data_IF_122552389450
#
_entry.id   IF_122552389450
#
_cell.length_a   1.000
_cell.length_b   1.000
_cell.length_c   1.000
_cell.angle_alpha   90.00
_cell.angle_beta   90.00
_cell.angle_gamma   90.00
#
_symmetry.space_group_name_H-M   'P 1'
#
loop_
_entity.id
_entity.type
_entity.pdbx_description
1 polymer ?
#
# COMPACT_ATOMS: atom_id res chain seq x y z
N UNK A 1 -21.76 -13.51 -12.12
CA UNK A 1 -20.75 -13.43 -11.17
C UNK A 1 -20.84 -14.38 -10.57
N UNK A 2 -19.49 -15.05 -9.64
CA UNK A 2 -19.76 -16.24 -9.34
C UNK A 2 -19.53 -15.92 -7.83
N UNK A 3 -20.54 -15.82 -6.66
CA UNK A 3 -19.99 -15.06 -6.04
C UNK A 3 -19.38 -15.88 -4.43
N UNK A 4 -19.68 -17.36 -4.94
CA UNK A 4 -19.25 -18.32 -4.22
C UNK A 4 -17.84 -18.42 -4.16
N UNK A 5 -17.56 -18.75 -5.38
CA UNK A 5 -15.97 -18.52 -6.26
C UNK A 5 -15.22 -17.41 -5.17
N UNK A 6 -15.76 -16.16 -6.05
CA UNK A 6 -14.81 -15.24 -4.97
C UNK A 6 -14.61 -15.16 -3.23
N UNK A 7 -16.16 -15.64 -2.44
CA UNK A 7 -16.03 -16.09 -1.30
C UNK A 7 -15.19 -16.78 -1.17
N UNK A 8 -14.94 -18.21 -1.37
CA UNK A 8 -14.24 -18.64 -1.14
C UNK A 8 -12.73 -18.76 -1.75
N UNK A 9 -11.77 -17.94 -2.59
CA UNK A 9 -11.33 -17.91 -2.44
C UNK A 9 -10.39 -16.89 -2.00
N UNK A 10 -11.69 -15.86 -1.12
CA UNK A 10 -10.87 -14.93 -0.28
C UNK A 10 -10.98 -15.31 1.14
N UNK A 11 -11.78 -15.86 1.21
CA UNK A 11 -11.62 -16.55 2.93
C UNK A 11 -10.70 -17.84 2.43
N UNK A 12 -10.29 -18.27 1.94
CA UNK A 12 -9.14 -19.07 1.66
C UNK A 12 -7.57 -18.65 1.88
N UNK A 13 -7.46 -17.08 1.80
CA UNK A 13 -6.30 -16.16 1.36
C UNK A 13 -6.77 -15.31 2.96
N UNK A 14 -8.19 -15.29 3.32
CA UNK A 14 -8.04 -14.88 5.18
C UNK A 14 -7.64 -15.92 5.87
N UNK A 15 -7.72 -16.83 5.56
CA UNK A 15 -7.72 -18.14 6.79
C UNK A 15 -6.13 -18.59 6.86
N UNK A 16 -5.21 -18.41 5.41
CA UNK A 16 -3.27 -17.72 5.27
C UNK A 16 -3.16 -16.94 6.32
N UNK A 17 -3.82 -15.53 6.11
CA UNK A 17 -3.35 -14.37 6.75
C UNK A 17 -3.81 -14.98 8.39
N UNK A 18 -4.86 -15.12 9.17
CA UNK A 18 -4.79 -15.58 10.28
C UNK A 18 -3.74 -16.66 11.11
N UNK A 19 -3.34 -17.35 9.96
CA UNK A 19 -2.19 -18.16 10.38
C UNK A 19 -1.15 -17.67 10.54
N UNK A 20 -0.55 -16.31 10.37
CA UNK A 20 0.33 -15.42 10.38
C UNK A 20 -0.13 -14.12 10.55
N UNK A 21 -0.69 -14.05 11.14
CA UNK A 21 -0.92 -12.38 11.77
C UNK A 21 0.19 -12.06 12.94
N UNK A 22 0.56 -12.44 13.72
CA UNK A 22 1.26 -12.03 14.45
C UNK A 22 2.37 -11.39 14.09
N UNK A 23 2.87 -12.43 12.97
CA UNK A 23 3.87 -11.92 12.00
C UNK A 23 3.75 -10.58 11.22
N UNK A 24 2.74 -10.89 10.13
CA UNK A 24 2.12 -9.65 9.54
C UNK A 24 1.67 -8.43 9.79
N UNK A 25 1.45 -8.25 11.40
CA UNK A 25 1.04 -7.00 12.23
C UNK A 25 2.03 -6.59 13.15
N UNK A 26 2.91 -7.45 13.65
CA UNK A 26 3.30 -7.05 14.77
C UNK A 26 4.59 -6.52 14.09
N UNK A 27 5.32 -7.26 13.23
CA UNK A 27 6.38 -6.56 12.65
C UNK A 27 6.45 -5.37 12.26
N UNK A 28 5.39 -4.71 11.44
CA UNK A 28 4.82 -3.38 11.02
C UNK A 28 4.51 -2.32 12.26
N UNK A 29 4.04 -3.03 12.88
CA UNK A 29 3.38 -2.05 14.21
C UNK A 29 4.87 -1.78 15.08
N UNK A 30 5.40 -2.62 15.23
CA UNK A 30 7.04 -2.69 16.30
C UNK A 30 7.80 -1.35 15.31
N UNK A 31 7.82 -1.35 14.07
CA UNK A 31 9.01 -0.87 12.91
C UNK A 31 8.45 0.64 13.69
N UNK A 32 7.01 0.72 12.71
CA UNK A 32 6.39 1.93 12.79
C UNK A 32 6.90 2.57 14.57
N UNK A 33 5.85 2.15 15.41
CA UNK A 33 6.27 2.50 17.05
C UNK A 33 8.28 3.22 17.06
N UNK A 34 8.82 2.13 16.63
CA UNK A 34 10.06 2.79 16.44
C UNK A 34 10.33 3.69 15.54
N UNK A 35 9.71 4.16 14.93
CA UNK A 35 9.74 5.33 13.90
C UNK A 35 9.15 6.28 14.55
N UNK A 36 8.34 6.54 15.21
CA UNK A 36 7.82 7.02 15.99
C UNK A 36 8.17 7.72 17.71
N UNK A 37 9.47 6.57 18.25
CA UNK A 37 9.62 6.83 19.24
C UNK A 37 11.21 7.65 18.90
N UNK A 38 11.94 7.45 17.85
CA UNK A 38 13.22 7.91 17.06
C UNK A 38 12.79 9.48 16.36
N UNK A 39 11.97 9.54 15.47
CA UNK A 39 11.57 10.99 14.77
C UNK A 39 10.31 11.59 15.62
N UNK A 40 9.72 10.79 15.77
CA UNK A 40 8.76 11.96 17.00
C UNK A 40 9.16 12.24 17.84
N UNK A 41 9.94 11.73 18.98
CA UNK A 41 10.48 12.17 20.38
C UNK A 41 11.71 12.84 19.91
N UNK A 42 12.44 12.07 19.78
CA UNK A 42 13.88 12.50 19.67
C UNK A 42 14.46 13.12 19.03
N UNK A 43 13.82 13.22 17.89
CA UNK A 43 14.80 13.99 16.82
C UNK A 43 13.14 15.45 16.70
N UNK A 44 11.93 14.97 16.89
CA UNK A 44 10.87 15.92 16.90
C UNK A 44 11.17 16.97 17.98
N UNK A 45 11.20 16.47 18.92
CA UNK A 45 11.71 17.66 20.27
C UNK A 45 12.65 18.55 19.95
N UNK A 46 13.67 18.59 18.79
CA UNK A 46 14.41 19.22 18.45
C UNK A 46 14.13 20.08 17.13
N UNK A 47 13.47 19.76 16.03
CA UNK A 47 12.32 19.93 15.06
C UNK A 47 11.59 21.34 15.48
N UNK A 48 11.84 22.46 14.83
CA UNK A 48 10.36 23.28 14.20
C UNK A 48 9.49 22.92 13.72
N UNK A 49 7.93 23.11 14.32
CA UNK A 49 6.68 22.84 13.61
C UNK A 49 6.88 22.69 11.97
N UNK A 50 6.46 22.05 11.12
CA UNK A 50 6.13 22.27 10.13
C UNK A 50 4.65 22.38 9.74
N UNK A 51 4.48 23.55 9.08
CA UNK A 51 3.35 24.12 8.72
C UNK A 51 2.17 24.11 9.71
N UNK A 52 3.17 24.75 11.33
CA UNK A 52 2.17 24.49 12.39
C UNK A 52 1.35 23.57 12.74
N UNK A 53 2.42 22.30 12.40
CA UNK A 53 1.97 20.61 12.72
C UNK A 53 3.27 20.46 13.57
N UNK A 54 3.30 19.99 14.60
CA UNK A 54 4.28 19.06 15.31
C UNK A 54 4.59 18.39 14.38
N UNK A 55 6.25 17.68 14.35
CA UNK A 55 7.16 16.77 13.22
C UNK A 55 6.41 15.75 13.40
N UNK A 56 6.58 15.11 15.47
CA UNK A 56 5.72 13.64 15.10
C UNK A 56 4.32 13.86 14.36
N UNK A 57 3.63 14.51 14.84
CA UNK A 57 2.34 14.79 14.20
C UNK A 57 2.37 14.64 12.34
N UNK A 58 3.52 15.06 12.03
CA UNK A 58 3.73 15.39 10.91
C UNK A 58 3.76 14.18 9.96
N UNK A 59 4.79 13.71 10.50
CA UNK A 59 5.05 12.19 9.64
C UNK A 59 3.97 10.50 10.15
N UNK A 60 3.29 10.55 10.73
CA UNK A 60 2.18 9.98 10.71
C UNK A 60 1.32 9.67 9.44
N UNK A 61 0.97 10.48 8.34
CA UNK A 61 0.64 9.72 7.27
C UNK A 61 1.43 8.85 6.19
N UNK A 62 2.54 9.68 6.99
CA UNK A 62 3.90 9.15 5.44
C UNK A 62 4.37 8.04 5.82
N UNK A 63 4.50 7.48 7.34
CA UNK A 63 5.10 6.59 7.69
C UNK A 63 3.24 4.89 7.84
N UNK A 64 2.04 5.56 7.72
CA UNK A 64 0.98 4.47 7.39
C UNK A 64 1.24 4.70 5.92
N UNK A 65 1.25 5.57 5.53
CA UNK A 65 1.26 4.83 3.88
C UNK A 65 2.44 4.43 3.47
N UNK A 66 3.70 4.69 3.60
CA UNK A 66 5.34 3.53 3.55
C UNK A 66 4.93 1.98 4.00
N UNK A 67 4.02 2.25 5.28
CA UNK A 67 3.78 0.79 5.88
C UNK A 67 2.26 0.02 4.81
N UNK A 68 1.29 0.68 4.51
CA UNK A 68 0.44 -0.06 3.46
C UNK A 68 0.61 -0.46 2.13
N UNK A 69 1.67 1.01 1.26
CA UNK A 69 2.32 0.22 -0.16
C UNK A 69 3.02 -1.14 0.02
N UNK A 70 3.83 -1.11 1.38
CA UNK A 70 4.87 -2.26 1.64
C UNK A 70 3.96 -3.63 1.73
N UNK A 71 3.13 -3.62 2.64
CA UNK A 71 2.36 -4.73 2.69
C UNK A 71 1.50 -4.88 1.88
N UNK A 72 0.70 -4.12 1.10
CA UNK A 72 -0.30 -4.29 0.46
C UNK A 72 0.61 -4.97 -1.09
N UNK A 73 1.99 -4.48 -1.58
CA UNK A 73 2.04 -4.94 -2.47
C UNK A 73 2.83 -6.80 -2.28
N UNK A 74 3.63 -6.69 -0.96
CA UNK A 74 3.91 -8.43 -0.18
C UNK A 74 2.72 -9.17 -0.09
N UNK A 75 1.80 -8.81 0.06
CA UNK A 75 0.77 -9.45 0.34
C UNK A 75 -0.10 -9.98 -0.87
N UNK A 76 -0.22 -9.35 -1.83
CA UNK A 76 -1.03 -9.94 -2.67
C UNK A 76 -0.10 -9.83 -3.69
N UNK A 77 1.48 -10.25 -4.53
CA UNK A 77 2.44 -10.81 -4.63
C UNK A 77 2.16 -12.06 -4.22
N UNK A 78 2.15 -12.35 -3.13
CA UNK A 78 2.90 -13.81 -2.18
C UNK A 78 1.27 -14.57 -2.58
N UNK A 79 0.03 -14.12 -2.70
CA UNK A 79 -0.70 -14.43 -2.42
C UNK A 79 -1.58 -15.28 -3.98
N UNK A 80 -0.86 -14.34 -4.99
CA UNK A 80 -0.81 -15.37 -6.01
C UNK A 80 0.00 -16.14 -6.96
N UNK A 81 1.40 -15.80 -6.40
CA UNK A 81 2.64 -16.59 -6.94
C UNK A 81 2.67 -17.69 -5.92
N UNK A 82 2.49 -18.02 -4.67
CA UNK A 82 2.30 -19.22 -3.72
C UNK A 82 1.13 -20.33 -4.79
N UNK A 83 -0.03 -19.94 -4.78
CA UNK A 83 -0.72 -20.86 -6.19
C UNK A 83 -0.12 -21.43 -7.50
N UNK A 84 0.88 -19.90 -7.71
CA UNK A 84 1.71 -20.57 -9.36
C UNK A 84 2.59 -21.41 -8.93
N UNK A 85 3.27 -21.06 -8.01
CA UNK A 85 4.79 -22.26 -7.51
C UNK A 85 4.55 -23.59 -6.99
N UNK A 86 3.47 -23.85 -6.28
CA UNK A 86 2.71 -25.06 -6.15
C UNK A 86 1.92 -25.76 -7.14
N UNK A 87 1.70 -25.07 -8.28
CA UNK A 87 0.71 -25.72 -9.65
C UNK A 87 -0.78 -25.46 -8.76
N UNK A 88 -1.10 -25.51 -8.06
CA UNK A 88 -2.62 -25.16 -7.43
C UNK A 88 -3.25 -24.12 -8.09
N UNK A 89 -2.31 -22.84 -8.68
CA UNK A 89 -3.27 -22.25 -9.85
C UNK A 89 -4.31 -22.81 -10.65
N UNK A 90 -3.44 -23.92 -11.30
CA UNK A 90 -4.60 -24.45 -12.38
C UNK A 90 -5.93 -25.55 -12.00
N UNK A 91 -6.17 -25.39 -10.66
CA UNK A 91 -7.42 -25.90 -10.22
C UNK A 91 -8.39 -24.82 -10.02
N UNK A 92 -7.87 -23.33 -9.89
CA UNK A 92 -8.60 -22.08 -9.90
C UNK A 92 -8.99 -22.11 -11.46
N UNK A 93 -7.37 -22.06 -12.33
CA UNK A 93 -8.06 -21.81 -13.67
C UNK A 93 -8.81 -22.68 -14.23
N UNK A 94 -8.96 -24.04 -13.78
CA UNK A 94 -9.78 -24.90 -14.55
C UNK A 94 -11.44 -24.97 -14.05
N UNK A 95 -11.53 -24.21 -12.72
CA UNK A 95 -13.24 -24.08 -12.34
C UNK A 95 -13.60 -22.79 -13.66
N UNK A 96 -14.79 -22.87 -12.78
CA UNK A 96 -15.68 -22.15 -14.06
C UNK A 96 -16.10 -20.48 -13.37
N UNK A 97 -14.28 -20.05 -13.06
CA UNK A 97 -14.60 -18.79 -12.51
C UNK A 97 -13.68 -17.78 -13.26
N UNK A 98 -14.77 -16.50 -13.62
CA UNK A 98 -14.25 -15.48 -14.42
C UNK A 98 -12.64 -15.13 -13.76
N UNK A 99 -11.80 -14.37 -14.73
CA UNK A 99 -10.57 -13.59 -14.48
C UNK A 99 -11.11 -12.20 -13.04
N UNK A 100 -12.10 -12.08 -13.42
CA UNK A 100 -12.71 -10.50 -12.51
C UNK A 100 -13.07 -11.74 -11.15
N UNK A 101 -13.68 -12.80 -11.05
CA UNK A 101 -13.42 -12.93 -9.93
C UNK A 101 -12.65 -13.41 -9.05
N UNK A 102 -11.30 -14.06 -9.87
CA UNK A 102 -10.40 -14.92 -9.45
C UNK A 102 -9.60 -13.30 -8.68
N UNK A 103 -9.37 -11.75 -9.78
CA UNK A 103 -8.96 -10.91 -9.04
C UNK A 103 -9.51 -10.37 -7.71
N UNK A 104 -10.90 -10.30 -7.56
CA UNK A 104 -11.78 -9.93 -7.02
C UNK A 104 -11.54 -10.79 -5.45
N UNK A 105 -11.34 -11.69 -5.47
CA UNK A 105 -10.91 -12.75 -4.24
C UNK A 105 -9.46 -12.37 -3.28
N UNK A 106 -8.48 -12.71 -4.44
CA UNK A 106 -7.06 -12.88 -3.85
C UNK A 106 -6.91 -11.17 -3.63
N UNK A 107 -6.94 -10.02 -4.64
CA UNK A 107 -6.94 -8.69 -4.08
C UNK A 107 -7.47 -7.86 -3.42
N UNK A 108 -8.63 -8.17 -3.04
CA UNK A 108 -9.69 -8.25 -1.66
C UNK A 108 -9.70 -8.75 -0.67
N UNK A 109 -9.14 -9.99 -0.61
CA UNK A 109 -8.21 -10.47 0.20
C UNK A 109 -7.23 -9.79 1.13
N UNK A 110 -6.27 -9.69 0.06
CA UNK A 110 -4.65 -9.03 0.49
C UNK A 110 -5.36 -7.51 0.76
N UNK A 111 -5.95 -6.54 0.39
CA UNK A 111 -6.75 -5.49 0.51
C UNK A 111 -7.11 -4.99 1.70
N UNK A 112 -7.69 -6.08 2.40
CA UNK A 112 -8.30 -6.20 3.76
C UNK A 112 -7.36 -6.04 4.45
N UNK A 113 -6.92 -7.11 4.81
CA UNK A 113 -5.37 -7.55 5.39
C UNK A 113 -4.70 -6.12 5.87
N UNK A 114 -4.15 -5.54 4.87
CA UNK A 114 -3.40 -3.95 4.97
C UNK A 114 -4.43 -3.21 5.09
N UNK A 115 -5.86 -2.92 4.65
CA UNK A 115 -6.42 -1.95 5.84
C UNK A 115 -6.60 -1.84 7.23
N UNK A 116 -6.60 -3.28 7.29
CA UNK A 116 -6.66 -3.65 9.27
C UNK A 116 -5.12 -3.28 9.31
N UNK A 117 -4.08 -3.59 8.92
CA UNK A 117 -2.90 -3.18 9.27
C UNK A 117 -2.90 -1.40 9.36
N UNK A 118 -3.58 -0.88 8.33
CA UNK A 118 -3.30 0.55 8.21
C UNK A 118 -4.35 1.52 9.27
N UNK A 119 -5.37 0.85 9.78
CA UNK A 119 -5.99 1.28 11.35
C UNK A 119 -4.85 0.33 12.13
N UNK A 120 -4.43 -0.39 12.18
CA UNK A 120 -3.85 -0.80 13.67
C UNK A 120 -2.49 0.04 13.82
N UNK A 121 -1.90 0.69 12.85
CA UNK A 121 -0.82 1.30 12.80
C UNK A 121 -1.36 2.93 12.81
N UNK A 122 -2.63 3.34 12.67
CA UNK A 122 -2.95 4.26 12.58
C UNK A 122 -3.48 4.48 14.25
N UNK A 123 -4.04 3.70 14.87
CA UNK A 123 -4.85 3.46 16.34
C UNK A 123 -3.22 3.77 17.70
N UNK A 124 -2.39 2.81 16.84
CA UNK A 124 -0.67 2.55 17.26
C UNK A 124 0.13 3.93 17.30
N UNK A 125 -0.51 4.80 16.54
CA UNK A 125 -0.13 6.36 16.45
C UNK A 125 -0.50 7.55 17.59
N UNK A 126 -1.27 7.06 18.06
CA UNK A 126 -2.75 8.01 18.92
C UNK A 126 -1.77 7.38 20.67
N UNK A 127 -1.02 6.82 20.14
CA UNK A 127 -0.20 5.99 21.42
C UNK A 127 1.18 7.10 21.69
N UNK A 128 1.51 7.95 21.15
CA UNK A 128 3.15 8.38 20.75
C UNK A 128 2.43 9.84 20.71
N UNK A 129 1.68 10.29 19.60
CA UNK A 129 1.42 11.20 19.32
C UNK A 129 -0.01 12.13 19.06
N UNK A 130 -0.32 12.77 19.59
CA UNK A 130 -1.45 13.93 19.54
C UNK A 130 -1.82 13.86 17.91
N UNK A 131 -3.04 13.72 17.60
CA UNK A 131 -2.95 13.95 16.08
C UNK A 131 -4.94 14.42 15.98
N UNK A 132 -5.08 15.06 15.00
CA UNK A 132 -5.83 15.12 14.34
C UNK A 132 -6.57 14.80 13.24
N UNK A 133 -7.82 14.17 12.48
CA UNK A 133 -8.13 14.29 11.54
C UNK A 133 -9.34 15.14 10.84
N UNK A 134 -9.27 16.19 10.31
CA UNK A 134 -9.91 16.74 9.60
C UNK A 134 -10.87 16.67 8.64
N UNK A 135 -10.63 15.78 7.96
CA UNK A 135 -11.17 15.02 6.70
C UNK A 135 -11.14 13.43 6.64
N UNK A 136 -12.00 12.89 7.78
CA UNK A 136 -12.14 11.62 7.67
C UNK A 136 -12.57 10.39 6.83
N UNK A 137 -13.76 11.13 5.73
CA UNK A 137 -14.35 10.21 4.38
C UNK A 137 -12.71 10.06 3.49
N UNK A 138 -12.38 11.44 3.02
CA UNK A 138 -10.82 11.89 2.42
C UNK A 138 -9.92 10.65 2.80
N UNK A 139 -9.60 10.50 4.04
CA UNK A 139 -8.61 9.59 4.60
C UNK A 139 -8.86 8.11 4.26
N UNK A 140 -10.14 7.65 4.85
CA UNK A 140 -10.90 6.33 4.26
C UNK A 140 -10.66 6.37 3.31
N UNK A 141 -11.13 7.04 2.05
CA UNK A 141 -10.93 6.97 0.56
C UNK A 141 -9.39 6.71 -0.04
N UNK A 142 -8.53 7.54 0.47
CA UNK A 142 -7.19 7.39 0.17
C UNK A 142 -6.69 6.31 0.65
N UNK A 143 -6.83 5.85 1.95
CA UNK A 143 -6.55 4.29 2.26
C UNK A 143 -6.87 2.96 1.66
N UNK A 144 -8.25 2.84 1.59
CA UNK A 144 -9.01 1.90 0.19
C UNK A 144 -8.46 2.14 -1.30
N UNK A 145 -8.25 3.51 -1.78
CA UNK A 145 -7.85 3.41 -3.13
C UNK A 145 -6.64 2.62 -3.12
N UNK A 146 -5.29 3.48 -2.14
CA UNK A 146 -4.23 3.12 -2.12
C UNK A 146 -3.81 1.37 -2.41
N UNK A 147 -4.50 0.78 -0.86
CA UNK A 147 -4.42 -0.35 -0.85
C UNK A 147 -5.28 -1.30 -2.08
N UNK A 148 -6.46 -1.12 -2.56
CA UNK A 148 -6.76 -1.54 -3.40
C UNK A 148 -5.56 -1.59 -4.96
N UNK A 149 -5.25 -0.21 -5.35
CA UNK A 149 -4.27 -0.13 -5.97
C UNK A 149 -3.26 -0.77 -6.20
N UNK A 150 -2.31 -0.46 -4.93
CA UNK A 150 -0.65 -1.41 -4.52
C UNK A 150 -0.89 -2.94 -4.19
N UNK A 151 -2.35 -3.57 -3.93
CA UNK A 151 -2.83 -4.94 -3.94
C UNK A 151 -2.80 -5.35 -5.66
N UNK A 152 -3.32 -4.38 -6.24
CA UNK A 152 -3.66 -4.66 -7.75
C UNK A 152 -1.62 -4.96 -8.62
N UNK A 153 -1.31 -3.87 -8.08
CA UNK A 153 0.09 -3.82 -8.70
C UNK A 153 0.59 -5.17 -7.68
N UNK A 154 1.10 -5.02 -6.74
CA UNK A 154 1.41 -6.59 -6.04
C UNK A 154 0.69 -7.65 -6.93
N UNK A 155 -0.55 -7.95 -7.01
CA UNK A 155 -0.85 -9.56 -7.66
C UNK A 155 0.25 -9.30 -9.27
N UNK A 156 0.10 -8.26 -10.21
CA UNK A 156 0.89 -8.07 -11.11
C UNK A 156 2.25 -8.75 -10.70
N UNK A 157 3.11 -8.07 -10.05
CA UNK A 157 4.36 -8.50 -9.47
C UNK A 157 4.27 -10.28 -9.04
N UNK A 158 3.83 -10.20 -8.39
CA UNK A 158 3.26 -12.04 -8.24
C UNK A 158 3.10 -13.04 -9.26
N UNK A 159 2.78 -12.75 -10.53
CA UNK A 159 2.36 -13.23 -11.80
C UNK A 159 3.71 -13.29 -12.62
N UNK A 160 4.60 -11.91 -12.31
CA UNK A 160 5.61 -11.94 -13.38
C UNK A 160 6.85 -12.39 -12.47
N UNK A 161 6.71 -12.93 -11.28
CA UNK A 161 7.99 -12.99 -10.61
C UNK A 161 8.53 -14.64 -10.71
N UNK A 162 9.35 -15.59 -11.22
CA UNK A 162 9.81 -16.28 -11.19
C UNK A 162 10.52 -17.22 -9.97
N UNK A 163 10.98 -16.33 -8.99
CA UNK A 163 11.42 -16.87 -7.78
C UNK A 163 11.08 -15.85 -6.54
N UNK A 164 11.16 -16.57 -5.83
CA UNK A 164 11.35 -15.46 -4.17
C UNK A 164 12.25 -14.04 -4.12
N UNK A 165 12.77 -14.21 -5.01
CA UNK A 165 13.92 -13.07 -4.80
C UNK A 165 13.44 -11.89 -5.48
N UNK A 166 12.77 -12.30 -6.44
CA UNK A 166 12.13 -10.90 -7.58
C UNK A 166 10.69 -10.79 -6.88
N UNK A 167 10.01 -10.97 -6.12
CA UNK A 167 8.94 -10.99 -4.98
C UNK A 167 9.56 -9.81 -4.21
N UNK A 168 10.57 -9.67 -3.44
CA UNK A 168 11.22 -8.72 -2.42
C UNK A 168 12.27 -7.82 -3.49
N UNK A 169 12.63 -7.98 -4.30
CA UNK A 169 13.05 -6.65 -5.00
C UNK A 169 12.86 -5.68 -5.27
N UNK A 170 11.07 -6.08 -5.50
CA UNK A 170 10.34 -4.33 -5.72
C UNK A 170 10.03 -4.04 -4.59
N UNK A 171 9.42 -4.35 -3.43
CA UNK A 171 9.03 -3.92 -2.39
C UNK A 171 10.59 -3.17 -1.76
N UNK A 172 11.67 -3.66 -1.37
CA UNK A 172 12.53 -3.38 -1.12
C UNK A 172 13.37 -2.20 -1.77
N UNK A 173 13.94 -2.40 -3.52
CA UNK A 173 14.58 -1.51 -4.25
C UNK A 173 13.81 -0.19 -4.60
N UNK A 174 12.64 -0.74 -5.00
CA UNK A 174 11.50 0.12 -5.57
C UNK A 174 10.66 0.79 -4.68
N UNK A 175 9.88 0.16 -4.01
CA UNK A 175 8.71 1.17 -3.08
C UNK A 175 9.66 1.61 -2.17
N UNK A 176 10.49 1.15 -1.58
CA UNK A 176 10.87 1.79 -0.42
C UNK A 176 11.18 2.88 -0.47
N UNK A 177 12.88 3.03 -1.66
CA UNK A 177 13.51 4.19 -1.80
C UNK A 177 12.32 5.41 -2.24
N UNK A 178 11.29 5.06 -3.17
CA UNK A 178 10.29 5.73 -3.60
C UNK A 178 9.31 6.29 -3.00
N UNK A 179 8.80 5.43 -1.59
CA UNK A 179 8.51 6.21 0.12
C UNK A 179 8.94 7.09 0.81
N UNK A 180 10.37 7.08 0.56
CA UNK A 180 11.39 8.14 1.26
C UNK A 180 11.08 9.26 0.61
N UNK A 181 11.51 9.14 -0.77
CA UNK A 181 11.64 10.42 -1.80
C UNK A 181 10.20 10.81 -1.58
N UNK A 182 8.75 10.01 -1.46
CA UNK A 182 7.76 10.59 -1.58
C UNK A 182 7.52 11.56 -0.80
N UNK A 183 8.18 12.02 0.46
CA UNK A 183 7.89 13.14 1.45
C UNK A 183 7.21 12.02 2.82
N UNK A 184 7.87 11.18 3.19
CA UNK A 184 6.88 10.53 4.50
C UNK A 184 7.72 11.15 5.55
N UNK A 185 9.00 11.69 5.58
CA UNK A 185 9.51 12.24 6.43
C UNK A 185 9.74 13.72 7.06
N UNK A 186 9.48 14.58 5.69
CA UNK A 186 9.63 15.69 5.28
C UNK A 186 8.39 16.22 4.35
N UNK A 187 8.75 17.70 4.16
CA UNK A 187 7.92 18.52 2.89
C UNK A 187 8.80 18.32 1.77
N UNK A 188 8.12 18.43 0.49
CA UNK A 188 8.31 18.30 -0.77
C UNK A 188 9.69 19.70 -0.97
N UNK A 189 9.11 20.74 -0.26
CA UNK A 189 9.78 22.22 -0.25
C UNK A 189 10.57 22.16 0.37
N UNK A 190 11.30 20.96 1.49
CA UNK A 190 12.36 20.85 2.10
C UNK A 190 13.83 20.45 0.72
N UNK A 191 13.32 20.00 0.08
CA UNK A 191 14.40 19.27 -1.30
C UNK A 191 15.15 20.72 -1.55
N UNK A 192 16.44 20.68 -2.31
CA UNK A 192 16.90 21.40 -3.30
C UNK A 192 15.79 21.25 -4.52
N UNK A 193 15.81 22.30 -5.29
CA UNK A 193 14.94 23.02 -6.83
C UNK A 193 15.15 21.56 -7.64
N UNK A 194 16.24 20.95 -7.80
CA UNK A 194 16.33 19.50 -8.39
C UNK A 194 15.27 18.47 -7.91
N UNK A 195 15.32 18.27 -7.22
CA UNK A 195 14.91 16.97 -6.42
C UNK A 195 13.27 17.38 -6.04
N UNK A 196 13.49 18.53 -5.58
CA UNK A 196 11.75 18.87 -5.78
C UNK A 196 11.26 18.20 -7.36
N UNK A 197 11.64 18.52 -8.22
CA UNK A 197 11.06 18.29 -9.29
C UNK A 197 11.26 17.09 -9.95
N UNK A 198 12.42 16.14 -9.59
CA UNK A 198 12.43 14.93 -9.63
C UNK A 198 11.24 13.73 -8.76
N UNK A 199 11.34 14.69 -7.80
CA UNK A 199 9.73 14.04 -6.65
C UNK A 199 8.80 13.82 -7.17
N UNK A 200 8.44 14.85 -7.98
CA UNK A 200 7.06 15.54 -9.06
C UNK A 200 6.85 13.88 -9.87
N UNK A 201 7.81 13.22 -10.38
CA UNK A 201 7.56 12.16 -10.95
C UNK A 201 7.13 10.95 -10.34
N UNK A 202 7.38 10.70 -8.85
CA UNK A 202 7.35 9.75 -8.32
C UNK A 202 5.71 9.09 -7.48
N UNK A 203 5.26 8.37 -8.02
CA UNK A 203 3.57 8.49 -8.33
C UNK A 203 2.83 8.51 -6.50
N UNK A 204 4.21 7.80 -5.25
CA UNK A 204 3.80 7.56 -4.16
C UNK A 204 4.09 9.24 -3.24
N UNK A 205 4.14 10.08 -4.12
CA UNK A 205 4.20 11.81 -3.47
C UNK A 205 2.42 11.74 -3.20
N UNK A 206 1.81 11.74 -4.17
CA UNK A 206 0.58 12.16 -4.83
C UNK A 206 0.33 11.46 -3.53
N UNK A 207 -0.09 9.58 -2.95
CA UNK A 207 -0.42 9.52 -1.90
C UNK A 207 -0.06 9.85 -0.91
N UNK A 208 1.17 10.11 -0.25
CA UNK A 208 1.43 10.81 1.10
C UNK A 208 0.57 12.31 1.12
N UNK A 209 0.74 13.18 -0.29
CA UNK A 209 0.71 14.64 0.40
C UNK A 209 -0.85 14.86 0.18
N UNK A 210 -1.73 13.69 -0.66
CA UNK A 210 -3.24 14.13 -0.52
C UNK A 210 -4.00 13.14 0.65
N UNK A 211 -3.05 12.05 1.51
CA UNK A 211 -3.25 11.31 2.84
C UNK A 211 -3.05 12.31 3.97
N UNK A 212 -1.88 12.88 3.69
CA UNK A 212 -1.68 13.93 4.49
C UNK A 212 -2.51 15.57 4.62
N UNK A 213 -2.98 15.63 3.60
CA UNK A 213 -4.12 16.84 3.95
C UNK A 213 -5.54 16.08 4.54
N UNK A 214 -5.52 15.05 4.56
CA UNK A 214 -7.04 14.60 4.78
C UNK A 214 -6.67 14.49 6.64
N UNK A 215 -5.88 14.57 7.20
CA UNK A 215 -5.37 14.66 8.49
C UNK A 215 -5.57 16.42 9.16
N UNK A 216 -5.29 16.75 8.60
CA UNK A 216 -4.26 18.43 8.34
C UNK A 216 -4.64 19.36 7.63
N UNK A 217 -5.18 19.57 6.78
CA UNK A 217 -6.00 20.56 5.66
C UNK A 217 -4.83 21.02 4.39
N UNK A 218 -3.12 20.30 4.96
CA UNK A 218 -2.01 21.14 4.10
C UNK A 218 -1.65 19.96 3.08
N UNK A 219 -0.98 20.43 2.24
CA UNK A 219 -0.71 19.15 1.18
C UNK A 219 0.57 20.11 0.35
N UNK A 220 1.55 19.05 0.08
CA UNK A 220 2.30 19.64 -0.59
C UNK A 220 1.98 19.82 -2.21
N UNK A 221 0.92 18.90 -2.93
CA UNK A 221 0.70 18.74 -3.86
C UNK A 221 -1.20 18.64 -3.84
N UNK A 222 -1.80 19.69 -4.81
CA UNK A 222 -3.15 19.74 -4.76
C UNK A 222 -3.93 18.19 -4.56
N UNK A 223 -5.13 18.06 -3.47
CA UNK A 223 -5.74 16.96 -3.18
C UNK A 223 -6.25 16.26 -4.62
N UNK A 224 -7.33 16.93 -5.68
CA UNK A 224 -7.33 17.12 -7.31
C UNK A 224 -6.30 15.97 -7.72
N UNK A 225 -4.99 16.78 -7.81
CA UNK A 225 -4.23 15.75 -8.90
C UNK A 225 -3.35 14.59 -8.09
N UNK A 226 -3.63 14.53 -6.89
CA UNK A 226 -3.54 13.78 -6.16
C UNK A 226 -4.32 12.07 -6.31
N UNK A 227 -5.52 12.16 -5.94
CA UNK A 227 -6.67 11.78 -6.42
C UNK A 227 -6.96 10.77 -8.16
N UNK A 228 -6.73 12.03 -9.23
CA UNK A 228 -6.21 11.79 -10.17
C UNK A 228 -4.85 10.69 -10.69
N UNK A 229 -3.60 11.02 -10.03
CA UNK A 229 -2.93 10.17 -10.42
C UNK A 229 -3.00 8.95 -9.25
N UNK A 230 -3.72 8.38 -8.42
CA UNK A 230 -4.35 7.24 -7.84
C UNK A 230 -4.88 6.66 -8.92
N UNK A 231 -6.02 6.98 -9.30
CA UNK A 231 -7.25 6.92 -9.98
C UNK A 231 -6.81 5.89 -11.53
N UNK A 232 -5.82 7.41 -12.00
CA UNK A 232 -4.74 6.89 -13.01
C UNK A 232 -3.81 5.38 -13.16
N UNK A 233 -3.13 5.38 -11.76
CA UNK A 233 -2.22 4.14 -11.94
C UNK A 233 -3.41 2.75 -11.49
N UNK A 234 -4.64 3.09 -10.36
CA UNK A 234 -5.56 1.96 -10.68
C UNK A 234 -6.13 1.38 -12.04
N UNK A 235 -6.46 2.35 -12.91
CA UNK A 235 -7.00 2.42 -14.17
C UNK A 235 -5.60 1.31 -15.12
N UNK A 236 -4.29 1.90 -14.60
CA UNK A 236 -3.28 1.35 -15.46
C UNK A 236 -3.26 -0.42 -15.20
N UNK A 237 -3.11 -0.37 -13.83
CA UNK A 237 -2.82 -1.36 -13.53
C UNK A 237 -4.19 -2.99 -13.72
N UNK A 238 -5.51 -2.15 -13.83
CA UNK A 238 -6.53 -3.07 -13.96
C UNK A 238 -6.58 -3.64 -15.64
N UNK A 239 -5.52 -2.01 -16.49
CA UNK A 239 -5.69 -2.51 -17.77
C UNK A 239 -4.46 -3.83 -17.73
N UNK A 240 -3.65 -4.04 -17.25
CA UNK A 240 -2.35 -4.55 -17.25
C UNK A 240 -2.77 -5.85 -16.44
N UNK A 241 -3.42 -5.98 -15.58
CA UNK A 241 -3.98 -7.35 -15.55
C UNK A 241 -5.26 -8.05 -16.66
N UNK A 242 -5.77 -6.92 -16.82
CA UNK A 242 -6.98 -7.51 -18.35
C UNK A 242 -6.26 -8.27 -19.12
N UNK A 243 -4.94 -7.37 -19.31
CA UNK A 243 -4.39 -7.75 -20.67
C UNK A 243 -3.59 -9.29 -19.83
N UNK A 244 -3.03 -9.51 -18.96
CA UNK A 244 -2.49 -10.78 -18.27
C UNK A 244 -3.18 -12.08 -18.66
N UNK A 245 -4.57 -11.56 -18.46
CA UNK A 245 -5.54 -12.77 -18.79
C UNK A 245 -5.90 -13.33 -20.04
N UNK A 246 -6.14 -11.54 -20.92
CA UNK A 246 -6.23 -12.06 -22.20
C UNK A 246 -5.49 -12.82 -23.14
N UNK A 247 -4.03 -12.68 -22.92
CA UNK A 247 -3.38 -13.34 -23.54
C UNK A 247 -2.56 -14.27 -22.70
N UNK A 248 -3.17 -15.20 -21.61
CA UNK A 248 -2.43 -15.89 -20.69
C UNK A 248 -0.97 -15.70 -19.94
N UNK A 249 -0.54 -14.42 -20.29
CA UNK A 249 0.85 -14.52 -20.00
C UNK A 249 0.94 -14.91 -19.26
N UNK A 250 2.31 -15.52 -18.64
CA UNK A 250 2.94 -16.12 -17.26
C UNK A 250 1.86 -17.12 -16.65
N UNK A 251 0.84 -17.22 -17.02
CA UNK A 251 -0.39 -18.25 -16.10
C UNK A 251 -0.60 -19.45 -16.89
N UNK A 252 0.02 -19.89 -17.96
CA UNK A 252 0.28 -21.15 -19.04
C UNK A 252 1.16 -21.14 -19.00
N UNK A 253 1.97 -21.64 -17.79
CA UNK A 253 3.86 -22.26 -18.10
C UNK A 253 3.32 -24.17 -18.21
#
# INVERSE_FOLDING_TARGET
MNVYAIRAIYLFELARTWRTLLQSIATPVISTSLYFVVFGSAIGARMEAMHGIPYGAFIIPGLIMMALLSESISNASFGIYMPRYSGTIYEVLSAPVSYVEIVIGYVGAAATKSLILGVIILLTARLFVDYEIQHPLMMALFLVLTAVTFCLFGFIIGIWADGWEKLQIVPALIVTPLAFLGGSFYSIEMLPPLWQKITLFNPVVYLISGFRWSFYGVSDISVGISLAMILGFLAACLLAVWWIFKTGYRLKN
#
